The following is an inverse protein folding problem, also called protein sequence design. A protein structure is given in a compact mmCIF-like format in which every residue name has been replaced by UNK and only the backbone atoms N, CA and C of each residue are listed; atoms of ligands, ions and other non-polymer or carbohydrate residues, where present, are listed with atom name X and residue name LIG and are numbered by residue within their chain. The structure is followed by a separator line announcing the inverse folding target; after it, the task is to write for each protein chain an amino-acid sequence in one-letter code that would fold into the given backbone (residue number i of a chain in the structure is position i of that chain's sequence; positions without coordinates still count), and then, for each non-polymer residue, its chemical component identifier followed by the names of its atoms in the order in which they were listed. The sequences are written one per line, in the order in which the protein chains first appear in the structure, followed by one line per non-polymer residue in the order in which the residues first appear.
data_IF_528288686484
#
_entry.id   IF_528288686484
#
_cell.length_a   1.000
_cell.length_b   1.000
_cell.length_c   1.000
_cell.angle_alpha   90.00
_cell.angle_beta   90.00
_cell.angle_gamma   90.00
#
_symmetry.space_group_name_H-M   'P 1'
#
loop_
_entity.id
_entity.type
_entity.pdbx_description
1 polymer ?
#
# COMPACT_ATOMS: atom_id res chain seq x y z
N UNK A 1 8.14 5.79 -15.80
CA UNK A 1 8.78 5.12 -14.11
C UNK A 1 7.14 4.95 -13.33
N UNK A 2 7.05 3.98 -13.39
CA UNK A 2 5.85 3.40 -12.34
C UNK A 2 6.07 3.91 -10.66
N UNK A 3 5.13 4.64 -10.47
CA UNK A 3 5.53 4.87 -8.55
C UNK A 3 5.05 3.97 -8.50
N UNK A 4 5.93 3.48 -7.14
CA UNK A 4 5.89 2.21 -6.29
C UNK A 4 4.90 3.05 -4.93
N UNK A 5 3.93 2.19 -4.52
CA UNK A 5 3.36 2.75 -3.22
C UNK A 5 3.26 1.53 -2.63
N UNK A 6 3.50 1.81 -1.30
CA UNK A 6 3.22 1.53 0.10
C UNK A 6 2.00 1.41 0.89
N UNK A 7 1.24 0.82 1.07
CA UNK A 7 -0.03 1.43 1.55
C UNK A 7 0.08 1.07 3.15
N UNK A 8 -0.16 2.17 4.01
CA UNK A 8 -0.32 1.72 5.35
C UNK A 8 -1.72 2.24 6.34
N UNK A 9 -2.68 1.30 6.84
CA UNK A 9 -3.78 1.29 7.32
C UNK A 9 -4.43 0.42 8.35
N UNK A 10 -4.87 0.32 9.26
CA UNK A 10 -4.82 -0.51 10.13
C UNK A 10 -6.00 -1.46 9.79
N UNK A 11 -7.23 -1.24 8.92
CA UNK A 11 -8.52 -1.87 8.00
C UNK A 11 -7.49 -2.60 7.28
N UNK A 12 -8.33 -3.87 7.21
CA UNK A 12 -7.62 -4.93 6.25
C UNK A 12 -8.50 -4.24 5.20
N UNK A 13 -9.57 -4.07 5.58
CA UNK A 13 -10.55 -4.18 3.93
C UNK A 13 -10.56 -3.04 3.23
N UNK A 14 -9.87 -1.89 3.81
CA UNK A 14 -9.46 -0.20 3.59
C UNK A 14 -8.40 -0.25 2.17
N UNK A 15 -7.16 -1.75 2.59
CA UNK A 15 -6.13 -1.62 2.59
C UNK A 15 -6.68 -2.33 0.62
N UNK A 16 -7.40 -3.40 1.04
CA UNK A 16 -8.03 -4.13 -0.43
C UNK A 16 -8.72 -3.04 -1.17
N UNK A 17 -9.36 -2.03 -0.76
CA UNK A 17 -10.27 -1.13 -1.65
C UNK A 17 -8.67 -0.21 -2.31
N UNK A 18 -8.16 0.59 -1.35
CA UNK A 18 -7.27 1.04 -1.79
C UNK A 18 -6.06 0.42 -2.91
N UNK A 19 -5.95 -0.53 -2.80
CA UNK A 19 -5.01 -1.41 -4.13
C UNK A 19 -5.37 -1.47 -5.27
N UNK A 20 -7.03 -1.71 -5.03
CA UNK A 20 -7.77 -1.94 -6.04
C UNK A 20 -7.99 -0.28 -6.84
N UNK A 21 -8.27 0.55 -6.03
CA UNK A 21 -8.48 1.36 -6.58
C UNK A 21 -7.24 2.18 -7.58
N UNK A 22 -5.75 2.22 -6.79
CA UNK A 22 -4.27 2.53 -7.25
C UNK A 22 -4.16 1.45 -8.43
N UNK A 23 -4.54 -0.06 -8.40
CA UNK A 23 -3.78 -0.60 -9.53
C UNK A 23 -4.92 -0.09 -10.58
N UNK A 24 -6.34 -0.21 -10.65
CA UNK A 24 -7.20 0.57 -11.73
C UNK A 24 -6.23 1.61 -12.11
N UNK A 25 -5.80 2.55 -11.79
CA UNK A 25 -4.95 3.94 -12.01
C UNK A 25 -3.58 3.81 -12.78
N UNK A 26 -3.13 2.56 -12.63
CA UNK A 26 -1.95 2.20 -13.16
C UNK A 26 -0.52 2.31 -11.61
N UNK A 27 -0.86 2.58 -11.10
CA UNK A 27 0.27 2.30 -10.08
C UNK A 27 0.24 1.48 -9.48
N UNK A 28 1.36 0.63 -9.10
CA UNK A 28 2.00 -0.50 -8.43
C UNK A 28 2.04 -0.13 -7.03
N UNK A 29 1.67 -0.97 -6.31
CA UNK A 29 1.44 -1.30 -5.31
C UNK A 29 2.39 -2.34 -4.55
N UNK A 30 3.45 -1.93 -3.90
CA UNK A 30 4.44 -2.92 -3.64
C UNK A 30 4.71 -3.44 -1.96
N UNK A 31 3.51 -3.02 -1.21
CA UNK A 31 3.38 -3.33 0.36
C UNK A 31 2.24 -2.74 0.56
N UNK A 32 1.85 -3.52 1.69
CA UNK A 32 0.63 -3.73 2.59
C UNK A 32 1.32 -3.47 4.24
N UNK A 33 1.20 -2.21 4.47
CA UNK A 33 1.46 -2.69 6.55
C UNK A 33 0.09 -1.91 7.08
N UNK A 34 0.38 -2.75 8.16
CA UNK A 34 -0.96 -2.46 8.89
C UNK A 34 -0.71 -1.33 10.24
N UNK A 35 0.39 -0.86 10.33
CA UNK A 35 1.14 0.11 11.44
C UNK A 35 2.42 0.90 10.71
N UNK A 36 2.57 2.00 11.74
CA UNK A 36 3.76 2.63 11.08
C UNK A 36 5.16 1.94 11.34
N UNK A 37 5.45 0.94 12.11
CA UNK A 37 6.01 0.51 12.25
C UNK A 37 6.88 -0.68 11.22
N UNK A 38 5.93 -1.58 10.99
CA UNK A 38 5.76 -1.82 9.76
C UNK A 38 5.58 -1.23 8.24
N UNK A 39 5.52 -0.29 8.31
CA UNK A 39 5.53 0.29 7.23
C UNK A 39 7.14 0.82 6.77
N UNK A 40 7.64 1.47 8.24
CA UNK A 40 8.97 1.62 8.40
C UNK A 40 10.13 0.58 7.85
N UNK A 41 9.46 -0.43 8.20
CA UNK A 41 10.41 -1.69 8.23
C UNK A 41 10.38 -2.20 6.72
N UNK A 42 9.19 -2.15 5.90
CA UNK A 42 8.84 -2.60 4.63
C UNK A 42 9.44 -1.40 3.69
N UNK A 43 9.89 0.07 4.08
CA UNK A 43 10.05 0.88 3.22
C UNK A 43 11.90 0.83 3.30
N UNK A 44 12.61 0.38 4.13
CA UNK A 44 14.05 -0.22 3.87
C UNK A 44 14.24 -1.01 2.45
#
# INVERSE_FOLDING_TARGET
MSNRILIVDDAAFMRMMIKEILTKNGFVVVGEASDGVQAVDKYK
#
